data_IF_557675260772
#
_entry.id   IF_557675260772
#
_cell.length_a   1.000
_cell.length_b   1.000
_cell.length_c   1.000
_cell.angle_alpha   90.00
_cell.angle_beta   90.00
_cell.angle_gamma   90.00
#
_symmetry.space_group_name_H-M   'P 1'
#
loop_
_entity.id
_entity.type
_entity.pdbx_description
1 polymer ?
#
# COMPACT_ATOMS: atom_id res chain seq x y z
N UNK A 1 5.08 34.39 -44.64
CA UNK A 1 4.09 33.60 -45.89
C UNK A 1 3.22 32.74 -45.35
N UNK A 2 2.37 32.17 -45.42
CA UNK A 2 0.94 32.72 -45.03
C UNK A 2 0.04 31.89 -44.55
N UNK A 3 -0.75 31.40 -43.88
CA UNK A 3 -1.67 30.66 -43.32
C UNK A 3 -2.15 29.97 -44.45
N UNK A 4 -3.15 28.76 -44.32
CA UNK A 4 -4.75 28.27 -45.34
C UNK A 4 -5.09 27.20 -44.69
N UNK A 5 -7.06 28.17 -44.63
CA UNK A 5 -7.96 27.72 -43.79
C UNK A 5 -8.89 27.23 -44.82
N UNK A 6 -9.45 26.41 -44.29
CA UNK A 6 -10.66 26.04 -44.47
C UNK A 6 -11.25 25.35 -45.98
N UNK A 7 -11.90 24.35 -46.19
CA UNK A 7 -13.35 24.03 -46.41
C UNK A 7 -13.62 22.87 -46.90
N UNK A 8 -14.86 22.16 -46.02
CA UNK A 8 -15.84 21.10 -46.65
C UNK A 8 -16.96 21.97 -47.38
N UNK A 9 -17.60 20.85 -48.39
CA UNK A 9 -18.68 20.26 -47.79
C UNK A 9 -18.96 19.36 -48.78
N UNK A 10 -19.67 18.67 -48.39
CA UNK A 10 -21.39 18.13 -48.25
C UNK A 10 -22.47 17.67 -49.12
N UNK A 11 -22.93 16.35 -48.77
CA UNK A 11 -23.84 15.62 -49.57
C UNK A 11 -24.48 15.69 -50.08
N UNK A 12 -24.96 14.47 -50.72
CA UNK A 12 -25.95 13.94 -51.13
C UNK A 12 -26.18 12.67 -52.14
N UNK A 13 -26.76 11.85 -51.09
CA UNK A 13 -27.57 10.48 -51.49
C UNK A 13 -27.28 9.53 -53.07
N UNK A 14 -27.70 7.89 -52.43
CA UNK A 14 -28.40 7.08 -53.07
C UNK A 14 -28.89 6.75 -52.41
N UNK A 15 -29.88 5.62 -52.10
CA UNK A 15 -30.47 4.17 -51.89
C UNK A 15 -30.40 3.15 -53.30
N UNK A 16 -30.42 2.27 -52.52
CA UNK A 16 -31.29 1.28 -51.73
C UNK A 16 -30.68 -0.25 -51.53
N UNK A 17 -31.35 -0.56 -50.73
CA UNK A 17 -31.70 -2.33 -50.90
C UNK A 17 -31.48 -2.76 -49.19
N UNK A 18 -32.67 -3.11 -48.66
CA UNK A 18 -33.09 -4.12 -48.27
C UNK A 18 -32.60 -5.53 -47.79
N UNK A 19 -31.44 -5.80 -47.23
CA UNK A 19 -31.35 -7.01 -47.09
C UNK A 19 -31.25 -7.65 -45.19
N UNK A 20 -31.53 -8.83 -45.21
CA UNK A 20 -32.17 -9.52 -43.86
C UNK A 20 -31.52 -9.55 -42.65
N UNK A 21 -31.64 -9.33 -41.09
CA UNK A 21 -30.67 -9.33 -40.09
C UNK A 21 -30.82 -10.45 -39.67
N UNK A 22 -29.24 -10.93 -39.58
CA UNK A 22 -29.17 -11.81 -38.86
C UNK A 22 -28.99 -11.88 -37.69
N UNK A 23 -29.71 -12.68 -36.42
CA UNK A 23 -30.00 -12.72 -35.31
C UNK A 23 -28.54 -12.67 -34.68
N UNK A 24 -28.65 -11.51 -33.37
CA UNK A 24 -27.61 -11.42 -32.70
C UNK A 24 -27.22 -12.73 -32.06
N UNK A 25 -25.93 -13.10 -31.29
CA UNK A 25 -25.82 -14.17 -30.65
C UNK A 25 -26.35 -13.81 -28.73
N UNK A 26 -27.06 -14.41 -28.21
CA UNK A 26 -27.61 -13.92 -27.13
C UNK A 26 -26.65 -13.33 -26.01
N UNK A 27 -25.69 -11.95 -25.80
CA UNK A 27 -25.40 -11.83 -24.60
C UNK A 27 -25.65 -12.83 -22.97
N UNK A 28 -24.43 -14.28 -23.12
CA UNK A 28 -24.37 -14.31 -21.76
C UNK A 28 -24.06 -13.75 -20.64
N UNK A 29 -24.70 -13.16 -19.67
CA UNK A 29 -24.56 -12.30 -18.37
C UNK A 29 -22.97 -13.17 -17.86
N UNK A 30 -22.57 -11.73 -17.28
CA UNK A 30 -21.07 -12.62 -17.03
C UNK A 30 -21.47 -12.92 -15.50
N UNK A 31 -21.20 -14.58 -15.02
CA UNK A 31 -21.39 -15.39 -13.87
C UNK A 31 -20.23 -14.59 -13.12
N UNK A 32 -20.77 -13.56 -12.12
CA UNK A 32 -20.20 -13.22 -10.69
C UNK A 32 -19.58 -14.30 -10.06
N UNK A 33 -18.06 -14.74 -10.40
CA UNK A 33 -17.93 -15.17 -9.38
C UNK A 33 -17.80 -14.80 -8.25
N UNK A 34 -18.21 -15.15 -7.22
CA UNK A 34 -17.92 -15.02 -5.49
C UNK A 34 -16.44 -14.72 -5.43
N UNK A 35 -15.31 -13.78 -5.66
CA UNK A 35 -13.84 -13.65 -5.19
C UNK A 35 -14.13 -13.61 -3.88
N UNK A 36 -13.92 -14.55 -3.44
CA UNK A 36 -13.33 -14.92 -1.86
C UNK A 36 -12.70 -14.01 -1.40
N UNK A 37 -13.02 -12.90 -0.50
CA UNK A 37 -12.75 -11.79 0.68
C UNK A 37 -11.25 -12.25 0.54
N UNK A 38 -10.52 -10.88 -0.21
CA UNK A 38 -9.35 -11.49 -0.19
C UNK A 38 -8.99 -10.57 1.57
N UNK A 39 -8.73 -11.61 2.29
CA UNK A 39 -8.37 -11.38 4.07
C UNK A 39 -6.80 -10.28 3.85
N UNK A 40 -7.03 -8.98 4.10
CA UNK A 40 -5.85 -8.47 4.07
C UNK A 40 -4.98 -8.85 5.22
N UNK A 41 -3.45 -9.15 4.91
CA UNK A 41 -2.36 -9.72 4.90
C UNK A 41 -2.08 -8.95 6.88
N UNK A 42 -2.97 -8.06 7.21
CA UNK A 42 -3.17 -7.75 8.25
C UNK A 42 -3.77 -8.52 9.84
N UNK A 43 -4.32 -9.67 9.19
CA UNK A 43 -5.05 -9.94 10.14
C UNK A 43 -4.49 -11.67 10.20
N UNK A 44 -3.14 -11.99 9.75
CA UNK A 44 -2.85 -13.47 10.22
C UNK A 44 -2.34 -13.17 11.71
N UNK A 45 -3.14 -13.29 12.78
CA UNK A 45 -3.06 -13.49 14.32
C UNK A 45 -3.50 -14.82 14.36
N UNK A 46 -2.03 -15.87 14.16
CA UNK A 46 -2.00 -17.08 14.75
C UNK A 46 -2.03 -16.53 16.48
N UNK A 47 -3.16 -16.49 17.09
CA UNK A 47 -3.45 -16.88 18.78
C UNK A 47 -2.81 -18.11 19.28
N UNK A 48 -1.79 -18.22 18.63
CA UNK A 48 -0.63 -19.12 19.51
C UNK A 48 0.29 -18.31 20.35
N UNK A 49 0.67 -19.47 21.86
CA UNK A 49 1.55 -18.67 22.82
C UNK A 49 2.75 -19.32 21.70
N UNK A 50 3.46 -17.73 21.26
CA UNK A 50 5.28 -18.15 21.48
C UNK A 50 6.16 -19.28 22.04
N UNK A 51 6.38 -20.51 21.02
CA UNK A 51 7.08 -20.85 21.75
C UNK A 51 8.77 -20.93 21.20
N UNK A 52 9.55 -21.59 22.10
CA UNK A 52 10.92 -21.31 22.21
C UNK A 52 11.45 -21.70 20.56
N UNK A 53 12.07 -20.54 19.65
CA UNK A 53 11.83 -20.16 18.74
C UNK A 53 11.28 -19.72 17.58
N UNK A 54 9.81 -19.51 18.34
CA UNK A 54 8.93 -19.15 17.48
C UNK A 54 9.44 -17.32 17.14
N UNK A 55 9.43 -16.98 15.65
CA UNK A 55 9.41 -16.10 14.98
C UNK A 55 8.18 -15.19 14.71
N UNK A 56 7.61 -13.78 15.02
CA UNK A 56 6.90 -13.07 14.32
C UNK A 56 6.73 -11.70 13.97
N UNK A 57 6.38 -11.81 13.22
CA UNK A 57 6.32 -10.70 12.06
C UNK A 57 5.30 -9.37 12.56
N UNK A 58 5.77 -7.89 12.54
CA UNK A 58 4.86 -6.68 12.62
C UNK A 58 4.57 -6.14 11.59
N UNK A 59 3.89 -5.82 11.07
CA UNK A 59 3.80 -4.48 9.81
C UNK A 59 3.19 -3.43 10.10
N UNK A 60 3.75 -2.38 10.46
CA UNK A 60 3.30 -0.97 10.50
C UNK A 60 4.21 -0.03 11.01
N UNK A 61 3.95 1.60 11.64
CA UNK A 61 4.42 2.39 12.75
C UNK A 61 5.34 1.64 13.76
N UNK A 62 6.24 1.08 14.26
CA UNK A 62 6.73 0.70 15.57
C UNK A 62 5.87 1.54 16.76
N UNK A 63 5.72 2.64 17.17
CA UNK A 63 4.92 3.30 17.60
C UNK A 63 3.49 3.07 18.36
N UNK A 64 2.84 2.70 17.09
CA UNK A 64 1.58 1.85 16.94
C UNK A 64 1.86 0.59 17.42
N UNK A 65 2.72 -0.19 16.68
CA UNK A 65 2.32 -1.49 16.77
C UNK A 65 3.08 -2.67 17.77
N UNK A 66 4.10 -1.41 18.82
CA UNK A 66 4.93 -2.35 19.93
C UNK A 66 4.29 -2.36 21.29
N UNK A 67 3.13 -1.16 21.22
CA UNK A 67 2.25 -1.40 22.54
C UNK A 67 1.04 -2.52 22.71
N UNK A 68 1.00 -2.97 21.72
CA UNK A 68 -0.35 -3.99 21.20
C UNK A 68 0.26 -5.72 21.16
N UNK A 69 1.75 -5.78 21.04
CA UNK A 69 2.83 -6.77 21.21
C UNK A 69 2.54 -7.52 22.81
N UNK A 70 1.63 -8.58 23.19
CA UNK A 70 1.45 -8.80 24.59
C UNK A 70 3.00 -9.13 25.07
N UNK A 71 4.18 -8.82 24.26
CA UNK A 71 5.66 -9.60 25.11
C UNK A 71 6.10 -7.93 25.52
N UNK A 72 5.77 -6.83 24.88
CA UNK A 72 6.14 -5.60 24.92
C UNK A 72 5.33 -5.21 25.93
N UNK A 73 3.80 -5.54 26.36
CA UNK A 73 2.82 -4.56 27.10
C UNK A 73 3.18 -5.54 28.75
N UNK A 74 3.97 -7.02 28.71
CA UNK A 74 3.91 -7.67 29.88
C UNK A 74 5.43 -7.50 30.16
N UNK A 75 6.46 -6.96 29.66
CA UNK A 75 7.84 -6.54 30.00
C UNK A 75 8.23 -7.85 29.86
N UNK A 76 8.60 -8.40 28.93
CA UNK A 76 9.14 -9.46 28.89
C UNK A 76 9.72 -9.64 27.59
N UNK A 77 10.45 -8.32 27.00
CA UNK A 77 11.84 -8.11 25.80
C UNK A 77 12.92 -8.10 26.57
N UNK A 78 13.86 -8.77 26.47
CA UNK A 78 15.17 -9.09 26.90
C UNK A 78 15.93 -8.19 26.39
N UNK A 79 16.39 -8.01 25.03
CA UNK A 79 16.77 -7.52 24.14
C UNK A 79 16.41 -6.33 23.10
N UNK A 80 16.54 -5.38 22.70
CA UNK A 80 16.27 -4.83 21.46
C UNK A 80 17.34 -4.52 20.45
N UNK A 81 17.34 -5.02 19.36
CA UNK A 81 17.65 -4.34 18.60
C UNK A 81 17.37 -3.16 17.57
N UNK A 82 18.04 -2.66 16.90
CA UNK A 82 16.99 -1.13 16.03
C UNK A 82 18.45 -0.66 15.44
N UNK A 83 17.98 -0.25 14.35
CA UNK A 83 18.49 0.51 12.60
C UNK A 83 17.98 1.41 12.60
N UNK A 84 17.21 2.73 12.91
CA UNK A 84 16.36 3.80 12.73
C UNK A 84 17.45 4.67 11.82
N UNK A 85 16.13 4.96 11.22
CA UNK A 85 17.03 6.53 9.95
C UNK A 85 17.97 7.32 11.03
N UNK A 86 18.97 7.79 10.37
CA UNK A 86 19.63 8.56 10.61
C UNK A 86 19.47 9.96 10.18
N UNK A 87 18.62 10.63 9.74
CA UNK A 87 18.42 11.72 9.48
C UNK A 87 19.77 12.40 8.92
N UNK A 88 20.14 11.90 7.93
CA UNK A 88 21.18 12.61 6.93
C UNK A 88 20.89 12.99 5.66
N UNK A 89 19.26 13.31 5.24
CA UNK A 89 18.57 13.54 3.87
C UNK A 89 19.33 11.79 3.02
N UNK A 90 19.24 10.75 3.31
CA UNK A 90 19.21 10.06 2.59
C UNK A 90 17.68 9.26 1.48
N UNK A 91 17.79 8.98 0.71
CA UNK A 91 17.02 8.49 -0.18
C UNK A 91 16.69 6.96 -0.43
N UNK A 92 15.91 6.60 0.45
CA UNK A 92 15.64 5.20 1.07
C UNK A 92 15.18 4.72 0.23
N UNK A 93 15.48 3.71 -1.00
CA UNK A 93 14.64 2.54 -1.78
C UNK A 93 13.58 3.34 -2.72
N UNK A 94 13.39 4.34 -2.75
CA UNK A 94 12.55 5.19 -3.60
C UNK A 94 12.87 4.63 -5.37
N UNK A 95 13.80 4.22 -5.56
CA UNK A 95 14.27 3.45 -6.57
C UNK A 95 13.48 2.16 -6.91
N UNK A 96 13.22 1.64 -5.67
CA UNK A 96 12.44 0.39 -5.88
C UNK A 96 11.02 0.42 -5.50
N UNK A 97 10.57 1.22 -4.68
CA UNK A 97 9.07 0.77 -4.15
C UNK A 97 8.47 2.28 -5.03
N UNK A 98 9.47 3.45 -5.09
CA UNK A 98 8.56 4.59 -6.11
C UNK A 98 8.11 5.43 -4.63
N UNK A 99 8.84 5.25 -3.43
CA UNK A 99 8.07 5.56 -1.98
C UNK A 99 9.46 5.66 -1.50
N UNK A 100 9.64 6.45 -0.37
CA UNK A 100 11.17 6.56 0.21
C UNK A 100 10.18 7.50 1.81
N UNK A 101 11.00 6.63 2.76
CA UNK A 101 10.86 7.35 4.38
C UNK A 101 11.72 8.53 4.32
N UNK A 102 10.76 9.78 5.10
CA UNK A 102 11.50 10.94 4.72
C UNK A 102 12.26 11.59 5.64
N UNK A 103 13.77 11.21 5.23
CA UNK A 103 14.85 11.17 6.20
C UNK A 103 15.59 12.86 6.38
N UNK A 104 14.87 13.60 6.38
CA UNK A 104 15.20 15.19 6.09
C UNK A 104 14.28 16.24 7.22
N UNK A 105 14.25 15.15 8.16
CA UNK A 105 13.78 16.35 9.55
C UNK A 105 14.20 16.98 10.10
N UNK A 106 13.39 18.00 10.56
CA UNK A 106 13.69 18.71 11.36
C UNK A 106 14.34 18.43 13.05
N UNK A 107 16.00 19.00 13.12
CA UNK A 107 16.62 18.18 14.38
C UNK A 107 15.40 18.08 15.79
N UNK A 108 14.63 19.30 15.98
CA UNK A 108 13.31 18.68 17.19
C UNK A 108 12.67 17.76 16.87
N UNK A 109 12.05 17.62 15.76
CA UNK A 109 11.15 16.50 14.98
C UNK A 109 11.75 15.37 15.34
N UNK A 110 13.14 15.07 14.27
CA UNK A 110 13.70 13.67 15.09
C UNK A 110 13.96 13.40 16.30
N UNK A 111 14.46 14.35 17.43
CA UNK A 111 14.51 14.01 18.38
C UNK A 111 13.10 13.80 19.25
N UNK A 112 12.29 14.01 18.90
CA UNK A 112 10.80 14.02 19.29
C UNK A 112 10.35 12.67 18.69
N UNK A 113 10.24 12.46 18.02
CA UNK A 113 10.34 11.15 17.25
C UNK A 113 10.80 10.15 17.58
N UNK A 114 12.61 10.01 17.94
CA UNK A 114 13.25 9.68 18.63
C UNK A 114 13.06 8.64 20.12
N UNK A 115 12.89 9.97 20.88
CA UNK A 115 12.40 9.51 22.22
C UNK A 115 10.82 8.27 22.12
N UNK A 116 10.08 9.15 21.66
CA UNK A 116 8.83 8.25 21.44
C UNK A 116 8.84 7.09 21.22
N UNK A 117 9.95 6.25 20.49
CA UNK A 117 9.65 5.03 20.17
C UNK A 117 10.99 4.03 21.11
N UNK A 118 11.82 4.73 21.57
CA UNK A 118 12.34 4.70 22.30
C UNK A 118 12.26 4.68 23.93
N UNK A 119 10.90 5.17 24.49
CA UNK A 119 10.71 5.24 25.42
C UNK A 119 9.77 3.88 25.44
N UNK A 120 9.06 2.99 24.30
CA UNK A 120 8.22 2.35 24.28
C UNK A 120 9.25 0.82 24.31
N UNK A 121 10.42 1.43 23.71
CA UNK A 121 11.25 0.37 24.04
C UNK A 121 11.63 0.22 25.42
N UNK A 122 12.09 0.71 26.29
CA UNK A 122 12.12 0.88 27.82
C UNK A 122 10.75 0.66 28.67
N UNK A 123 9.79 0.34 28.48
CA UNK A 123 8.34 0.45 28.80
C UNK A 123 8.39 -1.43 28.01
N UNK A 124 8.80 -1.58 27.52
CA UNK A 124 9.43 -3.33 27.24
C UNK A 124 9.90 -4.39 27.53
N UNK A 125 11.41 -3.57 28.66
CA UNK A 125 12.52 -4.21 28.98
C UNK A 125 12.18 -4.55 30.65
#
# INVERSE_FOLDING_TARGET
MPYCESTMPDIRKQSVARKTAPKKPAKKKPVQKKIATLRTLAEVRTKGELTKGSVAMYLGDCRERLPKIPEVAQKRVRLVFADPPFNWSRDYDRQKTGHAWDDAMDPDEYLAFTYEWLDLCIGAL
#
